data_IF_816158627475
#
_entry.id   IF_816158627475
#
_cell.length_a   1.000
_cell.length_b   1.000
_cell.length_c   1.000
_cell.angle_alpha   90.00
_cell.angle_beta   90.00
_cell.angle_gamma   90.00
#
_symmetry.space_group_name_H-M   'P 1'
#
loop_
_entity.id
_entity.type
_entity.pdbx_description
1 polymer ?
#
# COMPACT_ATOMS: atom_id res chain seq x y z
N UNK A 1 32.63 52.28 -32.63
CA UNK A 1 33.06 50.88 -32.33
C UNK A 1 33.30 50.32 -30.83
N UNK A 2 32.30 49.43 -30.59
CA UNK A 2 33.06 47.98 -29.88
C UNK A 2 31.69 47.81 -28.95
N UNK A 3 31.32 46.41 -28.72
CA UNK A 3 30.44 45.82 -27.53
C UNK A 3 29.38 45.41 -27.78
N UNK A 4 28.61 45.25 -28.69
CA UNK A 4 27.69 44.31 -29.05
C UNK A 4 27.88 43.14 -29.19
N UNK A 5 28.26 42.59 -28.42
CA UNK A 5 28.36 41.34 -28.18
C UNK A 5 27.07 40.57 -28.32
N UNK A 6 27.40 39.80 -29.15
CA UNK A 6 25.95 38.89 -29.85
C UNK A 6 26.00 37.80 -29.09
N UNK A 7 25.42 37.73 -28.21
CA UNK A 7 24.81 37.03 -27.12
C UNK A 7 24.08 35.61 -27.63
N UNK A 8 25.02 34.40 -28.47
CA UNK A 8 24.78 33.02 -28.94
C UNK A 8 23.89 32.73 -27.88
N UNK A 9 22.73 33.15 -28.14
CA UNK A 9 21.20 32.55 -27.55
C UNK A 9 21.64 31.04 -28.43
N UNK A 10 22.29 30.15 -27.75
CA UNK A 10 22.04 28.69 -27.37
C UNK A 10 20.72 28.57 -28.18
N UNK A 11 20.36 27.85 -28.77
CA UNK A 11 19.07 27.37 -29.43
C UNK A 11 18.90 26.24 -28.79
N UNK A 12 17.62 26.49 -27.59
CA UNK A 12 17.48 24.92 -27.26
C UNK A 12 16.80 24.62 -27.39
N UNK A 13 17.33 23.23 -27.97
CA UNK A 13 16.51 22.44 -29.27
C UNK A 13 15.02 22.05 -28.72
N UNK A 14 13.93 21.87 -29.48
CA UNK A 14 12.81 21.52 -28.76
C UNK A 14 13.11 20.57 -28.10
N UNK A 15 12.57 20.41 -27.07
CA UNK A 15 12.60 19.15 -26.39
C UNK A 15 11.09 18.53 -26.67
N UNK A 16 11.33 17.45 -27.33
CA UNK A 16 10.19 16.18 -27.82
C UNK A 16 9.29 15.97 -26.52
N UNK A 17 8.51 15.59 -26.83
CA UNK A 17 7.09 15.10 -25.74
C UNK A 17 7.62 14.44 -24.69
N UNK A 18 8.35 13.61 -24.70
CA UNK A 18 9.36 12.74 -23.72
C UNK A 18 10.09 13.29 -22.76
N UNK A 19 10.52 14.83 -23.52
CA UNK A 19 11.23 15.65 -22.62
C UNK A 19 10.71 16.37 -21.93
N UNK A 20 9.34 17.01 -22.46
CA UNK A 20 8.24 17.98 -21.35
C UNK A 20 7.59 17.00 -20.63
N UNK A 21 7.35 15.44 -20.69
CA UNK A 21 6.51 14.89 -20.01
C UNK A 21 7.38 14.36 -18.70
N UNK A 22 8.48 13.90 -18.71
CA UNK A 22 9.75 13.75 -17.64
C UNK A 22 9.78 15.17 -16.81
N UNK A 23 10.20 16.18 -17.72
CA UNK A 23 10.20 17.86 -16.91
C UNK A 23 8.63 17.90 -16.24
N UNK A 24 7.39 17.29 -16.74
CA UNK A 24 6.42 17.72 -15.49
C UNK A 24 6.01 16.58 -14.87
N UNK A 25 6.58 15.50 -15.02
CA UNK A 25 6.63 14.32 -13.68
C UNK A 25 7.60 15.14 -12.38
N UNK A 26 8.60 15.64 -12.81
CA UNK A 26 9.55 16.37 -11.96
C UNK A 26 8.68 17.46 -11.59
N UNK A 27 8.52 18.21 -12.21
CA UNK A 27 7.62 19.38 -11.94
C UNK A 27 6.48 19.42 -10.53
N UNK A 28 5.92 17.99 -10.96
CA UNK A 28 4.31 18.16 -10.07
C UNK A 28 4.88 17.20 -8.81
N UNK A 29 6.55 16.60 -8.55
CA UNK A 29 6.54 15.39 -7.70
C UNK A 29 5.66 14.34 -8.00
N UNK A 30 5.21 13.64 -9.49
CA UNK A 30 4.59 12.81 -9.62
C UNK A 30 5.50 11.31 -9.27
N UNK A 31 6.59 11.21 -9.50
CA UNK A 31 7.23 10.15 -9.64
C UNK A 31 7.58 9.92 -8.20
N UNK A 32 7.56 10.70 -6.98
CA UNK A 32 7.63 10.24 -5.70
C UNK A 32 6.48 9.33 -5.22
N UNK A 33 5.11 10.05 -6.08
CA UNK A 33 3.68 9.77 -5.51
C UNK A 33 3.62 7.98 -6.25
N UNK A 34 4.31 7.89 -6.93
CA UNK A 34 4.34 6.49 -8.16
C UNK A 34 4.84 5.24 -7.29
N UNK A 35 6.10 5.76 -6.85
CA UNK A 35 7.17 4.77 -5.52
C UNK A 35 6.15 4.95 -4.97
N UNK A 36 5.95 5.67 -4.10
CA UNK A 36 4.95 5.09 -2.42
C UNK A 36 3.42 4.62 -2.63
N UNK A 37 3.15 4.82 -4.00
CA UNK A 37 2.08 3.74 -4.00
C UNK A 37 2.27 2.57 -4.55
N UNK A 38 3.37 2.36 -5.62
CA UNK A 38 3.78 0.56 -5.42
C UNK A 38 4.50 -0.02 -4.63
N UNK A 39 5.06 0.76 -3.80
CA UNK A 39 6.03 0.25 -2.51
C UNK A 39 4.76 -0.32 -1.19
N UNK A 40 3.80 0.92 -1.21
CA UNK A 40 2.39 0.75 -0.22
C UNK A 40 1.78 -1.08 -0.98
N UNK A 41 1.45 -0.77 -2.37
CA UNK A 41 0.41 -2.15 -2.74
C UNK A 41 1.73 -3.24 -2.06
N UNK A 42 2.59 -3.37 -2.91
CA UNK A 42 3.51 -4.28 -2.40
C UNK A 42 3.96 -4.63 -0.67
N UNK A 43 3.81 -3.86 -0.08
CA UNK A 43 3.89 -4.29 1.27
C UNK A 43 2.60 -4.56 2.00
N UNK A 44 1.19 -3.93 1.63
CA UNK A 44 -0.10 -4.47 1.83
C UNK A 44 -0.12 -6.09 1.15
N UNK A 45 -0.23 -6.61 0.31
CA UNK A 45 0.30 -7.79 -0.10
C UNK A 45 1.22 -8.84 0.88
N UNK A 46 2.31 -8.24 1.20
CA UNK A 46 3.10 -9.07 2.07
C UNK A 46 2.48 -9.06 3.30
N UNK A 47 1.83 -8.29 4.20
CA UNK A 47 0.90 -7.96 5.36
C UNK A 47 0.13 -9.30 5.18
N UNK A 48 -1.43 -9.38 3.83
CA UNK A 48 -2.12 -10.14 4.00
C UNK A 48 -1.68 -11.71 3.69
N UNK A 49 -0.48 -11.91 2.70
CA UNK A 49 -0.38 -13.45 2.72
C UNK A 49 0.23 -13.58 4.07
N UNK A 50 1.42 -13.14 4.75
CA UNK A 50 1.48 -13.45 6.07
C UNK A 50 0.16 -13.32 7.00
N UNK A 51 -0.93 -12.91 7.18
CA UNK A 51 -2.06 -13.41 7.75
C UNK A 51 -2.37 -14.55 7.40
N UNK A 52 -2.51 -14.83 6.22
CA UNK A 52 -3.98 -15.92 5.62
C UNK A 52 -2.86 -17.17 5.66
N UNK A 53 -1.55 -16.55 5.69
CA UNK A 53 -0.60 -17.90 5.24
C UNK A 53 0.31 -18.95 6.30
N UNK A 54 0.16 -17.94 7.40
CA UNK A 54 0.89 -18.25 8.38
C UNK A 54 0.07 -18.01 9.89
N UNK A 55 -1.53 -17.04 9.96
CA UNK A 55 -1.95 -16.31 11.07
C UNK A 55 -3.12 -17.55 11.35
N UNK A 56 -3.33 -16.99 9.80
CA UNK A 56 -4.81 -17.95 9.48
C UNK A 56 -5.21 -19.68 9.79
N UNK A 57 -4.32 -20.18 9.35
CA UNK A 57 -3.70 -22.00 9.76
C UNK A 57 -4.12 -21.92 11.26
N UNK A 58 -3.57 -21.03 12.22
CA UNK A 58 -2.85 -21.15 13.72
C UNK A 58 -4.41 -21.11 14.11
N UNK A 59 -5.33 -20.02 14.00
CA UNK A 59 -6.61 -19.35 14.18
C UNK A 59 -7.38 -20.60 13.74
N UNK A 60 -7.49 -21.21 12.73
CA UNK A 60 -7.78 -22.33 11.85
C UNK A 60 -8.49 -23.60 13.10
N UNK A 61 -6.86 -23.67 13.41
CA UNK A 61 -6.72 -24.98 14.43
C UNK A 61 -7.65 -24.44 16.05
N UNK A 62 -7.59 -23.38 15.99
CA UNK A 62 -8.16 -23.16 17.31
C UNK A 62 -9.89 -23.21 17.30
N UNK A 63 -10.18 -22.60 15.84
CA UNK A 63 -11.80 -22.79 15.78
C UNK A 63 -12.02 -23.71 15.00
N UNK A 64 -12.29 -24.91 15.24
CA UNK A 64 -12.25 -26.17 14.01
C UNK A 64 -14.14 -25.81 13.89
N UNK A 65 -14.00 -25.17 12.29
CA UNK A 65 -14.88 -25.74 11.64
C UNK A 65 -15.30 -24.24 10.45
N UNK A 66 -14.58 -23.28 10.82
CA UNK A 66 -15.04 -21.83 9.76
C UNK A 66 -16.40 -22.02 9.18
N UNK A 67 -17.08 -23.01 9.77
CA UNK A 67 -18.84 -23.19 9.28
C UNK A 67 -19.97 -21.81 9.43
N UNK A 68 -18.94 -21.19 10.84
CA UNK A 68 -19.74 -19.95 11.05
C UNK A 68 -19.47 -18.47 9.81
N UNK A 69 -18.15 -18.68 8.80
CA UNK A 69 -18.00 -17.59 7.97
C UNK A 69 -19.11 -18.05 6.57
N UNK A 70 -19.39 -19.49 6.55
CA UNK A 70 -20.33 -19.98 5.49
C UNK A 70 -21.75 -19.69 6.39
N UNK A 71 -22.05 -18.80 7.29
CA UNK A 71 -23.80 -19.12 7.42
C UNK A 71 -24.10 -17.62 6.65
N UNK A 72 -25.01 -18.28 5.94
CA UNK A 72 -26.19 -17.31 5.50
C UNK A 72 -27.73 -17.58 6.32
N UNK A 73 -27.92 -16.31 6.37
CA UNK A 73 -29.62 -15.78 6.88
C UNK A 73 -30.51 -15.71 5.86
N UNK A 74 -31.22 -16.81 5.38
CA UNK A 74 -32.31 -16.44 4.14
C UNK A 74 -33.39 -15.91 4.99
N UNK A 75 -34.14 -14.67 4.29
CA UNK A 75 -35.17 -13.63 4.17
C UNK A 75 -35.98 -13.94 3.13
N UNK A 76 -36.99 -15.30 3.25
CA UNK A 76 -37.34 -15.18 1.42
C UNK A 76 -36.84 -15.36 0.53
N UNK A 77 -37.08 -14.76 -0.79
CA UNK A 77 -35.70 -15.08 -1.92
C UNK A 77 -34.30 -14.33 -1.53
N UNK A 78 -34.01 -13.73 -0.53
CA UNK A 78 -32.83 -12.72 -0.16
C UNK A 78 -32.37 -13.52 0.56
N UNK A 79 -30.51 -13.85 0.27
CA UNK A 79 -29.79 -14.58 1.07
C UNK A 79 -29.20 -13.48 1.81
N UNK A 80 -28.77 -13.25 2.86
CA UNK A 80 -27.90 -12.40 3.88
C UNK A 80 -26.22 -13.48 4.26
N UNK A 81 -25.72 -13.17 3.79
CA UNK A 81 -23.99 -13.61 3.99
C UNK A 81 -23.44 -12.95 5.29
N UNK A 82 -24.06 -13.51 6.30
CA UNK A 82 -23.02 -12.65 7.78
C UNK A 82 -22.33 -13.00 7.87
N UNK A 83 -21.86 -14.26 7.53
CA UNK A 83 -20.53 -15.08 7.40
C UNK A 83 -19.95 -14.40 7.56
N UNK A 84 -19.71 -14.36 6.01
CA UNK A 84 -18.77 -13.77 5.51
C UNK A 84 -18.59 -12.49 5.50
N UNK A 85 -19.52 -11.33 5.80
CA UNK A 85 -19.11 -10.07 6.23
C UNK A 85 -18.77 -10.22 7.93
N UNK A 86 -18.96 -10.80 8.53
CA UNK A 86 -18.02 -10.99 9.94
C UNK A 86 -17.09 -11.59 9.81
N UNK A 87 -16.36 -12.55 9.10
CA UNK A 87 -15.29 -13.13 8.52
C UNK A 87 -14.16 -11.98 8.10
N UNK A 88 -14.87 -11.79 7.03
CA UNK A 88 -13.74 -10.16 6.93
C UNK A 88 -13.56 -9.24 7.31
N UNK A 89 -14.66 -8.55 8.64
CA UNK A 89 -14.44 -7.89 9.98
C UNK A 89 -13.12 -8.56 10.58
N UNK A 90 -13.08 -9.52 10.74
CA UNK A 90 -11.93 -10.32 11.67
C UNK A 90 -10.88 -10.18 11.02
N UNK A 91 -10.74 -10.46 9.41
CA UNK A 91 -9.89 -10.41 9.19
C UNK A 91 -9.06 -9.21 9.35
N UNK A 92 -10.14 -8.31 8.58
CA UNK A 92 -9.36 -6.69 8.83
C UNK A 92 -8.62 -6.43 10.00
N UNK A 93 -9.46 -6.96 11.05
CA UNK A 93 -8.83 -6.60 12.48
C UNK A 93 -7.73 -7.50 12.86
N UNK A 94 -7.52 -8.56 12.41
CA UNK A 94 -5.87 -8.88 12.33
C UNK A 94 -5.16 -8.40 11.75
N UNK A 95 -4.95 -8.29 10.36
CA UNK A 95 -4.25 -7.79 9.72
C UNK A 95 -4.04 -6.13 10.27
N UNK A 96 -4.73 -5.16 10.76
CA UNK A 96 -4.50 -3.94 11.62
C UNK A 96 -3.82 -4.10 12.71
N UNK A 97 -4.30 -5.57 13.62
CA UNK A 97 -3.11 -5.67 14.49
C UNK A 97 -1.69 -5.94 14.22
N UNK A 98 -1.96 -6.90 13.25
CA UNK A 98 -0.12 -7.57 12.75
C UNK A 98 0.63 -6.46 11.93
N UNK A 99 0.04 -4.91 11.69
CA UNK A 99 0.45 -4.17 11.33
C UNK A 99 0.97 -3.19 12.31
N UNK A 100 0.22 -3.06 13.12
CA UNK A 100 -0.11 -2.26 14.18
C UNK A 100 1.58 -3.23 14.53
N UNK A 101 1.76 -4.52 14.76
CA UNK A 101 3.15 -4.98 15.99
C UNK A 101 4.06 -4.82 15.21
N UNK A 102 3.92 -5.02 13.56
CA UNK A 102 5.08 -4.98 13.04
C UNK A 102 5.52 -3.49 12.91
N UNK A 103 4.85 -2.40 12.99
CA UNK A 103 5.24 -1.37 13.00
C UNK A 103 5.82 -0.36 14.00
N UNK A 104 5.29 -1.19 15.32
CA UNK A 104 5.45 -1.14 16.71
C UNK A 104 6.93 -1.52 16.73
N UNK A 105 6.97 -3.17 16.35
CA UNK A 105 8.66 -3.26 16.69
C UNK A 105 9.91 -2.71 15.90
N UNK A 106 8.88 -2.03 14.46
CA UNK A 106 10.53 -1.29 13.71
C UNK A 106 10.46 -0.35 14.39
N UNK A 107 9.69 0.69 15.10
CA UNK A 107 9.71 2.10 15.75
C UNK A 107 10.26 1.93 16.91
N UNK A 108 10.45 0.69 18.11
CA UNK A 108 10.94 0.00 19.47
C UNK A 108 12.26 0.19 19.17
N UNK A 109 13.25 -0.01 17.89
CA UNK A 109 14.54 -0.03 17.59
C UNK A 109 15.66 0.78 18.13
N UNK A 110 14.35 2.59 18.04
CA UNK A 110 14.98 4.03 18.10
C UNK A 110 15.58 4.26 19.40
N UNK A 111 14.71 3.50 20.65
CA UNK A 111 14.94 4.03 22.20
C UNK A 111 15.65 3.27 22.87
N UNK A 112 16.96 2.64 22.05
CA UNK A 112 18.35 2.17 22.56
C UNK A 112 19.66 2.77 22.04
N UNK A 113 19.52 4.16 22.26
CA UNK A 113 20.70 4.85 22.13
C UNK A 113 20.62 6.28 22.58
N UNK A 114 20.18 6.54 23.48
CA UNK A 114 20.76 7.45 24.76
C UNK A 114 21.47 7.16 25.85
N UNK A 115 22.37 6.78 25.58
CA UNK A 115 23.51 6.67 26.69
C UNK A 115 24.68 7.22 25.79
#
# INVERSE_FOLDING_TARGET
MSGTLLRLQVMEAPTGFVNEFVEFLRKYQVIGLAVAFIIGAAATKLVTATVNDLIMPIIAVIVPGGDWRASVLDIGPVQFMIGDFVGNLIDFAIVALVIFLIVKFIMQGDTTKKI
#
